data_IF_913868612663
#
_entry.id   IF_913868612663
#
_cell.length_a   1.000
_cell.length_b   1.000
_cell.length_c   1.000
_cell.angle_alpha   90.00
_cell.angle_beta   90.00
_cell.angle_gamma   90.00
#
_symmetry.space_group_name_H-M   'P 1'
#
loop_
_entity.id
_entity.type
_entity.pdbx_description
1 polymer ?
#
# COMPACT_ATOMS: atom_id res chain seq x y z
N UNK A 1 23.04 20.06 -8.21
CA UNK A 1 22.21 18.95 -8.80
C UNK A 1 21.07 18.78 -7.69
N UNK A 2 20.23 18.90 -8.15
CA UNK A 2 18.88 18.63 -7.29
C UNK A 2 19.04 17.64 -6.07
N UNK A 3 18.90 17.24 -5.11
CA UNK A 3 19.43 16.02 -4.08
C UNK A 3 18.00 15.00 -5.10
N UNK A 4 16.85 15.06 -5.14
CA UNK A 4 15.71 14.21 -5.60
C UNK A 4 16.00 13.67 -6.49
N UNK A 5 16.95 14.15 -7.63
CA UNK A 5 17.61 13.79 -8.93
C UNK A 5 18.25 12.49 -8.58
N UNK A 6 19.46 13.30 -7.46
CA UNK A 6 20.57 12.22 -7.27
C UNK A 6 19.91 10.75 -6.49
N UNK A 7 18.58 11.04 -5.61
CA UNK A 7 18.16 10.17 -4.71
C UNK A 7 17.00 9.33 -6.38
N UNK A 8 16.52 9.86 -7.08
CA UNK A 8 15.60 8.96 -7.99
C UNK A 8 16.39 8.62 -8.82
N UNK A 9 17.70 8.37 -9.27
CA UNK A 9 18.70 7.80 -9.99
C UNK A 9 19.28 6.57 -9.48
N UNK A 10 19.23 6.96 -8.25
CA UNK A 10 20.24 6.25 -7.34
C UNK A 10 19.43 4.91 -6.67
N UNK A 11 17.88 5.23 -6.90
CA UNK A 11 17.03 3.80 -6.49
C UNK A 11 16.82 3.20 -7.43
N UNK A 12 16.69 3.62 -8.77
CA UNK A 12 16.68 3.25 -9.75
C UNK A 12 17.35 2.18 -10.15
N UNK A 13 18.53 2.74 -9.94
CA UNK A 13 19.89 1.31 -10.21
C UNK A 13 19.78 0.43 -9.03
N UNK A 14 19.69 0.83 -7.77
CA UNK A 14 19.71 0.37 -6.73
C UNK A 14 18.11 -1.19 -6.96
N UNK A 15 16.96 -0.64 -7.78
CA UNK A 15 15.61 -1.62 -7.74
C UNK A 15 16.27 -2.35 -8.58
N UNK A 16 17.21 -1.91 -10.05
CA UNK A 16 17.16 -2.70 -11.43
C UNK A 16 18.03 -4.27 -10.59
N UNK A 17 19.34 -3.71 -9.91
CA UNK A 17 20.14 -4.81 -9.19
C UNK A 17 19.38 -5.24 -8.60
N UNK A 18 18.76 -5.41 -7.66
CA UNK A 18 17.97 -6.40 -6.97
C UNK A 18 16.47 -6.44 -6.57
N UNK A 19 16.28 -6.26 -8.34
CA UNK A 19 14.70 -6.42 -8.49
C UNK A 19 13.82 -7.43 -8.08
N UNK A 20 14.19 -8.88 -7.62
CA UNK A 20 13.51 -9.93 -7.24
C UNK A 20 13.55 -9.83 -5.63
N UNK A 21 14.58 -9.34 -4.89
CA UNK A 21 14.34 -9.06 -3.71
C UNK A 21 13.32 -7.81 -3.31
N UNK A 22 13.77 -7.05 -4.03
CA UNK A 22 12.44 -5.86 -3.76
C UNK A 22 11.18 -6.18 -4.05
N UNK A 23 10.61 -7.06 -5.11
CA UNK A 23 9.57 -7.70 -5.45
C UNK A 23 9.18 -8.57 -4.24
N UNK A 24 10.36 -9.13 -3.62
CA UNK A 24 9.56 -9.90 -2.19
C UNK A 24 9.06 -9.37 -1.42
N UNK A 25 9.76 -8.17 -0.96
CA UNK A 25 9.92 -6.80 -0.15
C UNK A 25 8.36 -6.23 -0.36
N UNK A 26 8.45 -6.04 -1.17
CA UNK A 26 6.98 -5.90 -1.34
C UNK A 26 5.48 -5.81 -1.23
N UNK A 27 5.58 -7.62 -1.77
CA UNK A 27 5.00 -8.77 -1.64
C UNK A 27 4.48 -9.09 -0.28
N UNK A 28 5.93 -9.15 0.64
CA UNK A 28 5.98 -9.17 1.72
C UNK A 28 5.20 -8.49 2.77
N UNK A 29 5.41 -7.15 2.41
CA UNK A 29 5.45 -5.63 3.32
C UNK A 29 3.30 -5.80 2.72
N UNK A 30 2.92 -5.93 1.74
CA UNK A 30 1.59 -6.44 1.16
C UNK A 30 0.87 -7.31 1.56
N UNK A 31 1.12 -7.70 1.96
CA UNK A 31 0.80 -9.29 2.67
C UNK A 31 0.64 -8.92 3.97
N UNK A 32 1.68 -8.86 4.41
CA UNK A 32 1.82 -8.14 6.13
C UNK A 32 0.83 -7.03 6.69
N UNK A 33 0.69 -6.01 5.48
CA UNK A 33 -0.45 -4.64 5.67
C UNK A 33 -1.46 -4.88 5.60
N UNK A 34 -2.20 -5.90 5.09
CA UNK A 34 -3.67 -6.52 5.05
C UNK A 34 -4.09 -6.29 6.37
N UNK A 35 -3.61 -6.70 7.61
CA UNK A 35 -4.52 -5.79 8.86
C UNK A 35 -3.99 -4.48 9.03
N UNK A 36 -5.03 -3.29 9.03
CA UNK A 36 -4.47 -2.46 9.01
C UNK A 36 -3.42 -1.80 10.60
N UNK A 37 -3.72 -2.77 11.49
CA UNK A 37 -2.97 -2.51 12.88
C UNK A 37 -1.37 -3.19 12.40
N UNK A 38 -0.95 -3.62 11.25
CA UNK A 38 0.29 -4.28 10.95
C UNK A 38 1.04 -3.35 10.14
N UNK A 39 0.29 -2.31 9.08
CA UNK A 39 0.97 -1.21 8.70
C UNK A 39 1.98 -0.53 9.06
N UNK A 40 2.39 -0.57 9.88
CA UNK A 40 3.19 0.15 10.77
C UNK A 40 4.84 -0.78 10.92
N UNK A 41 4.48 -2.44 11.88
CA UNK A 41 5.36 -3.23 11.70
C UNK A 41 6.01 -3.31 10.58
N UNK A 42 4.90 -3.85 9.80
CA UNK A 42 5.47 -4.04 7.90
C UNK A 42 6.21 -3.24 7.45
N UNK A 43 5.74 -2.22 7.78
CA UNK A 43 6.85 -0.74 7.04
C UNK A 43 8.22 -0.37 7.95
N UNK A 44 8.47 -0.89 8.75
CA UNK A 44 9.41 -1.09 9.61
C UNK A 44 10.20 -2.55 9.14
N UNK A 45 9.63 -3.43 8.74
CA UNK A 45 10.23 -4.54 8.32
C UNK A 45 10.77 -4.46 7.36
N UNK A 46 9.78 -3.66 6.16
CA UNK A 46 10.67 -3.26 4.57
C UNK A 46 11.91 -2.36 4.73
N UNK A 47 11.42 -1.39 5.41
CA UNK A 47 12.66 -0.45 5.77
C UNK A 47 14.41 -0.94 6.12
N UNK A 48 13.89 -2.12 6.96
CA UNK A 48 14.98 -2.64 7.38
C UNK A 48 15.23 -3.66 6.93
N UNK A 49 14.57 -4.05 5.63
CA UNK A 49 15.32 -5.40 4.56
C UNK A 49 15.84 -4.31 3.30
N UNK A 50 15.19 -3.22 3.06
CA UNK A 50 16.00 -2.28 2.14
C UNK A 50 17.28 -1.81 2.82
N UNK A 51 17.69 -1.40 4.32
CA UNK A 51 18.91 -1.15 4.96
C UNK A 51 19.70 -2.45 4.65
N UNK A 52 19.21 -3.42 4.89
CA UNK A 52 20.10 -4.72 4.71
C UNK A 52 20.92 -5.14 3.10
N UNK A 53 19.90 -4.75 2.42
CA UNK A 53 20.56 -5.13 0.66
C UNK A 53 21.45 -3.65 0.49
N UNK A 54 21.29 -2.73 1.36
CA UNK A 54 22.07 -1.56 0.78
C UNK A 54 23.54 -1.88 1.61
N UNK A 55 23.52 -2.39 3.29
CA UNK A 55 24.61 -2.26 3.74
C UNK A 55 25.65 -3.60 3.46
N UNK A 56 25.25 -4.71 3.41
CA UNK A 56 25.76 -6.34 2.64
C UNK A 56 25.94 -6.13 1.31
N UNK A 57 25.49 -5.63 0.40
CA UNK A 57 26.04 -5.77 -0.82
C UNK A 57 24.86 -7.28 -1.07
N UNK A 58 24.01 -7.92 -0.75
CA UNK A 58 24.12 -8.67 -0.61
C UNK A 58 22.95 -9.20 -1.76
N UNK A 59 22.36 -10.53 -1.82
CA UNK A 59 21.90 -10.88 -3.17
C UNK A 59 20.48 -11.12 -2.11
N UNK A 60 20.67 -11.77 -0.73
CA UNK A 60 19.29 -12.29 -0.29
C UNK A 60 19.18 -11.27 1.28
N UNK A 61 17.95 -11.08 1.39
CA UNK A 61 17.59 -10.52 2.95
C UNK A 61 17.74 -11.21 3.62
N UNK A 62 18.49 -10.91 4.81
CA UNK A 62 18.53 -11.63 6.43
C UNK A 62 17.34 -11.73 6.87
N UNK A 63 16.30 -12.71 6.46
CA UNK A 63 15.20 -12.91 7.22
C UNK A 63 15.08 -12.49 8.66
N UNK A 64 15.66 -13.23 9.35
CA UNK A 64 15.58 -13.32 11.02
C UNK A 64 16.17 -12.02 11.59
N UNK A 65 16.99 -11.24 10.84
CA UNK A 65 17.22 -10.04 11.31
C UNK A 65 16.35 -8.66 11.32
N UNK A 66 15.51 -8.90 10.09
CA UNK A 66 13.70 -8.34 9.35
C UNK A 66 12.66 -8.67 10.90
N UNK A 67 12.65 -10.03 11.23
CA UNK A 67 11.78 -10.73 12.19
C UNK A 67 11.88 -10.17 13.35
N UNK A 68 13.81 -9.91 13.82
CA UNK A 68 13.46 -9.74 15.18
C UNK A 68 13.36 -8.17 15.35
N UNK A 69 13.71 -7.24 14.50
CA UNK A 69 13.28 -5.93 14.45
C UNK A 69 11.95 -5.77 14.56
N UNK A 70 10.99 -6.28 13.87
CA UNK A 70 9.40 -5.80 13.55
C UNK A 70 9.09 -6.31 14.76
N UNK A 71 9.12 -7.77 15.50
CA UNK A 71 9.53 -8.48 16.71
C UNK A 71 9.32 -7.36 18.23
N UNK A 72 10.65 -6.67 18.08
CA UNK A 72 10.91 -5.76 19.32
C UNK A 72 10.24 -4.26 19.31
N UNK A 73 10.07 -3.89 17.70
CA UNK A 73 9.18 -2.61 17.56
C UNK A 73 7.90 -2.63 17.20
N UNK A 74 7.11 -3.76 16.97
CA UNK A 74 5.87 -4.02 16.67
C UNK A 74 5.02 -2.84 17.49
N UNK A 75 5.03 -2.50 18.79
CA UNK A 75 4.05 -2.18 19.57
C UNK A 75 4.37 -0.24 19.11
N UNK A 76 5.44 -0.50 19.11
CA UNK A 76 5.78 1.43 18.95
C UNK A 76 5.40 1.64 17.73
N UNK A 77 5.82 0.90 16.85
CA UNK A 77 5.60 1.39 14.95
C UNK A 77 3.71 0.94 15.02
N UNK A 78 3.60 0.28 15.33
CA UNK A 78 1.78 0.11 15.84
C UNK A 78 0.81 1.23 15.86
N UNK A 79 1.40 1.99 17.22
CA UNK A 79 0.80 2.70 18.02
C UNK A 79 1.25 4.35 17.14
N UNK A 80 2.62 4.55 16.71
CA UNK A 80 2.73 5.74 15.57
C UNK A 80 2.19 5.53 14.53
N UNK A 81 1.99 4.46 13.89
CA UNK A 81 1.29 4.40 12.23
C UNK A 81 -0.28 4.60 12.82
N UNK A 82 -0.99 4.24 13.79
CA UNK A 82 -2.23 4.30 14.08
C UNK A 82 -2.58 6.06 14.10
N UNK A 83 -1.34 6.99 14.91
CA UNK A 83 -1.63 7.95 15.00
C UNK A 83 -2.85 9.44 13.93
N UNK A 84 -1.23 8.91 13.01
CA UNK A 84 -1.96 9.74 11.73
C UNK A 84 -3.28 9.49 11.21
N UNK A 85 -3.27 7.71 10.62
CA UNK A 85 -4.45 6.75 10.64
C UNK A 85 -5.78 7.53 11.21
N UNK A 86 -5.98 7.84 12.34
CA UNK A 86 -6.84 8.40 13.34
C UNK A 86 -7.37 9.32 13.15
N UNK A 87 -6.22 10.44 13.56
CA UNK A 87 -6.69 11.79 12.67
C UNK A 87 -7.04 11.83 11.66
N UNK A 88 -7.23 11.13 10.60
CA UNK A 88 -7.45 11.50 9.10
C UNK A 88 -9.28 10.71 9.44
N UNK A 89 -9.06 9.68 9.91
CA UNK A 89 -10.34 8.95 9.98
C UNK A 89 -11.41 10.14 10.52
N UNK A 90 -10.85 10.98 11.41
CA UNK A 90 -11.61 11.66 12.29
C UNK A 90 -11.82 12.92 11.46
N UNK A 91 -10.87 13.48 10.92
CA UNK A 91 -10.81 14.64 9.72
C UNK A 91 -12.03 14.14 8.68
N UNK A 92 -11.82 13.06 7.96
CA UNK A 92 -13.15 12.22 7.19
C UNK A 92 -14.17 12.40 8.05
N UNK A 93 -14.77 12.30 8.98
CA UNK A 93 -16.03 11.81 9.66
C UNK A 93 -16.45 13.66 9.58
N UNK A 94 -15.89 14.45 10.15
CA UNK A 94 -16.20 16.06 10.38
C UNK A 94 -16.09 16.57 8.70
N UNK A 95 -15.38 16.28 7.97
CA UNK A 95 -15.66 16.76 6.84
C UNK A 95 -17.42 16.50 6.15
N UNK A 96 -17.20 14.82 6.38
CA UNK A 96 -19.04 14.53 5.83
C UNK A 96 -19.79 15.16 7.14
N UNK A 97 -19.58 15.55 7.87
CA UNK A 97 -20.91 15.91 9.08
C UNK A 97 -20.69 17.89 8.44
N UNK A 98 -19.36 18.30 8.28
CA UNK A 98 -19.77 19.55 7.25
C UNK A 98 -20.46 19.95 6.32
N UNK A 99 -20.24 18.32 5.00
CA UNK A 99 -20.72 18.44 4.08
C UNK A 99 -22.57 18.30 4.38
N UNK A 100 -22.80 17.32 5.49
CA UNK A 100 -23.88 17.20 5.95
C UNK A 100 -25.22 18.33 6.26
N UNK A 101 -24.82 18.96 7.26
CA UNK A 101 -24.81 20.11 8.22
C UNK A 101 -24.71 21.58 7.77
N UNK A 102 -23.89 21.70 6.94
CA UNK A 102 -23.09 23.07 6.74
C UNK A 102 -22.33 23.74 8.38
N UNK A 103 -22.26 22.96 8.80
CA UNK A 103 -21.53 23.67 10.43
C UNK A 103 -19.95 23.87 10.66
N UNK A 104 -19.81 25.45 10.58
CA UNK A 104 -18.24 25.82 10.67
C UNK A 104 -17.54 24.85 11.68
N UNK A 105 -18.18 25.16 12.32
CA UNK A 105 -17.30 24.14 13.81
C UNK A 105 -17.01 22.66 13.04
N UNK A 106 -17.55 21.85 12.26
CA UNK A 106 -17.38 20.92 11.77
C UNK A 106 -16.40 21.21 10.67
N UNK A 107 -16.35 21.90 10.01
CA UNK A 107 -15.30 22.54 8.93
C UNK A 107 -14.10 22.53 9.53
N UNK A 108 -13.98 23.60 10.31
CA UNK A 108 -12.63 23.93 11.18
C UNK A 108 -11.93 22.44 11.95
N UNK A 109 -12.59 21.75 12.32
CA UNK A 109 -12.10 20.64 13.21
C UNK A 109 -11.86 19.77 11.74
N UNK A 110 -12.31 19.44 10.98
CA UNK A 110 -12.04 19.09 9.34
C UNK A 110 -10.49 19.43 8.92
N UNK A 111 -10.58 20.79 9.06
CA UNK A 111 -9.41 21.21 8.40
C UNK A 111 -8.04 21.13 9.30
N UNK A 112 -8.42 21.37 10.89
CA UNK A 112 -7.41 20.62 11.80
C UNK A 112 -6.56 19.64 12.06
N UNK A 113 -7.40 18.38 11.71
CA UNK A 113 -7.17 17.18 12.08
C UNK A 113 -6.94 16.60 10.56
N UNK A 114 -7.43 17.12 9.26
CA UNK A 114 -6.67 16.93 8.16
C UNK A 114 -5.04 17.63 8.38
N UNK A 115 -4.77 18.95 8.60
CA UNK A 115 -3.34 19.07 8.31
C UNK A 115 -2.67 18.60 9.69
N UNK A 116 -2.81 18.33 11.08
CA UNK A 116 -2.28 17.72 11.76
C UNK A 116 -1.64 16.54 11.58
N UNK A 117 -2.75 15.37 11.12
CA UNK A 117 -2.93 13.90 10.63
C UNK A 117 -1.75 13.94 9.33
N UNK A 118 -1.72 14.67 8.20
CA UNK A 118 -0.93 14.76 7.25
C UNK A 118 0.65 15.40 8.23
N UNK A 119 0.45 16.07 8.68
CA UNK A 119 1.86 16.80 9.13
C UNK A 119 2.60 15.28 9.83
N UNK A 120 1.93 14.80 10.77
CA UNK A 120 2.17 13.39 11.57
C UNK A 120 2.68 12.45 11.08
N UNK A 121 1.92 12.20 9.53
CA UNK A 121 2.18 11.38 8.20
C UNK A 121 3.63 11.76 8.02
N UNK A 122 4.13 13.11 7.82
CA UNK A 122 5.41 13.25 7.12
C UNK A 122 6.30 13.07 7.95
N UNK A 123 6.12 13.09 9.08
CA UNK A 123 7.00 12.76 10.42
C UNK A 123 7.54 11.36 10.69
N UNK A 124 6.51 10.52 10.28
CA UNK A 124 6.30 9.23 10.33
C UNK A 124 7.25 8.93 9.11
N UNK A 125 7.05 8.83 8.39
CA UNK A 125 8.06 8.17 7.54
C UNK A 125 9.86 8.38 8.04
N UNK A 126 11.01 9.54 8.38
CA UNK A 126 11.65 9.07 8.83
C UNK A 126 11.70 8.55 10.13
N UNK A 127 10.53 8.61 11.37
CA UNK A 127 10.66 7.88 12.33
C UNK A 127 10.99 6.67 12.69
N UNK A 128 10.09 5.65 11.11
CA UNK A 128 9.80 4.55 11.01
C UNK A 128 11.48 3.73 10.35
N UNK A 129 11.95 4.67 9.64
CA UNK A 129 13.24 4.16 8.98
C UNK A 129 14.29 4.94 10.54
N UNK A 130 14.18 5.34 10.85
CA UNK A 130 15.22 5.37 12.23
C UNK A 130 14.70 4.42 13.59
N UNK A 131 13.83 4.02 13.64
CA UNK A 131 13.07 2.64 13.87
C UNK A 131 13.73 1.17 13.68
N UNK A 132 13.63 1.21 12.25
CA UNK A 132 14.33 0.24 11.47
C UNK A 132 15.35 0.17 11.61
N UNK A 133 16.50 1.15 11.40
CA UNK A 133 17.69 1.15 11.93
C UNK A 133 18.32 1.15 13.65
N UNK A 134 16.79 0.29 14.34
CA UNK A 134 17.01 0.29 15.99
C UNK A 134 17.09 1.19 17.00
N UNK A 135 16.83 2.49 16.22
CA UNK A 135 16.85 3.47 17.68
C UNK A 135 15.76 3.01 18.28
N UNK A 136 15.80 3.67 19.67
CA UNK A 136 14.38 4.00 20.66
C UNK A 136 13.15 4.71 19.66
N UNK A 137 12.09 4.39 20.71
CA UNK A 137 11.11 5.14 19.62
C UNK A 137 11.11 6.36 20.07
N UNK A 138 11.30 6.65 20.98
CA UNK A 138 11.56 8.32 21.70
C UNK A 138 12.80 9.02 20.95
N UNK A 139 13.64 8.25 20.31
CA UNK A 139 14.51 9.34 20.01
C UNK A 139 14.52 9.05 18.21
N UNK A 140 13.87 8.08 18.07
CA UNK A 140 13.28 7.94 16.53
C UNK A 140 12.57 9.06 16.01
N UNK A 141 11.16 9.45 17.19
CA UNK A 141 10.57 10.24 16.78
C UNK A 141 10.98 11.42 16.91
N UNK A 142 11.83 12.27 18.00
CA UNK A 142 12.72 13.16 18.22
C UNK A 142 13.26 13.37 16.84
N UNK A 143 14.34 12.37 16.32
CA UNK A 143 14.48 12.68 14.90
C UNK A 143 14.16 13.19 13.73
N UNK A 144 12.91 12.43 13.61
CA UNK A 144 11.64 12.46 12.10
C UNK A 144 11.09 13.38 12.72
N UNK A 145 10.60 13.89 14.11
CA UNK A 145 9.93 15.66 14.27
C UNK A 145 11.30 17.00 13.71
N UNK A 146 12.35 16.13 13.68
CA UNK A 146 13.71 17.59 13.58
C UNK A 146 13.64 17.62 12.75
N UNK A 147 13.89 16.35 12.08
CA UNK A 147 14.53 16.14 10.17
C UNK A 147 13.17 16.79 9.48
N UNK A 148 12.33 16.60 9.73
CA UNK A 148 10.93 17.18 9.06
C UNK A 148 10.87 18.95 9.37
N UNK A 149 10.78 19.26 10.56
CA UNK A 149 10.95 20.60 10.79
C UNK A 149 12.14 21.47 10.33
N UNK A 150 13.26 20.85 9.73
CA UNK A 150 14.45 21.20 9.25
C UNK A 150 14.29 20.99 7.91
N UNK A 151 13.99 20.51 7.61
CA UNK A 151 13.77 20.03 5.61
C UNK A 151 12.42 20.03 5.59
N UNK A 152 11.57 20.95 5.22
CA UNK A 152 9.65 21.42 5.20
C UNK A 152 9.78 21.25 3.73
N UNK A 153 10.67 21.71 2.73
CA UNK A 153 10.40 21.10 1.18
C UNK A 153 10.79 19.76 0.86
N UNK A 154 11.80 19.02 1.80
CA UNK A 154 11.70 18.01 1.00
C UNK A 154 11.13 16.86 1.34
N UNK A 155 10.94 17.14 3.37
CA UNK A 155 9.49 16.27 3.62
C UNK A 155 8.30 16.80 2.74
N UNK A 156 7.24 17.75 2.15
CA UNK A 156 6.63 17.88 1.60
C UNK A 156 6.70 17.02 0.08
N UNK A 157 7.97 17.04 -0.62
CA UNK A 157 8.49 16.57 -1.71
C UNK A 157 8.17 14.99 -1.81
N UNK A 158 8.44 14.35 -0.95
CA UNK A 158 8.91 13.13 -0.40
C UNK A 158 7.45 12.72 -0.04
N UNK A 159 6.74 13.35 0.74
CA UNK A 159 4.87 13.45 0.86
C UNK A 159 3.95 12.89 -0.25
N UNK A 160 4.63 14.01 -1.61
CA UNK A 160 3.94 13.89 -2.53
C UNK A 160 4.22 12.73 -3.59
N UNK A 161 5.48 12.70 -3.54
CA UNK A 161 6.20 11.61 -4.63
C UNK A 161 5.51 9.97 -4.24
N UNK A 162 5.85 9.73 -2.77
CA UNK A 162 5.05 8.40 -2.42
C UNK A 162 3.29 8.64 -2.36
N UNK A 163 2.78 9.75 -1.69
CA UNK A 163 1.49 9.88 -2.32
C UNK A 163 0.92 9.83 -3.71
N UNK A 164 1.90 10.13 -4.82
CA UNK A 164 1.69 9.85 -6.14
C UNK A 164 1.80 8.65 -6.49
N UNK A 165 2.88 7.60 -5.78
CA UNK A 165 3.50 6.07 -6.39
C UNK A 165 2.46 5.69 -5.78
N UNK A 166 1.81 5.39 -4.76
CA UNK A 166 0.20 4.85 -3.89
C UNK A 166 -1.21 5.21 -4.88
N UNK A 167 -0.87 6.34 -4.95
CA UNK A 167 -2.32 6.76 -6.18
C UNK A 167 -2.18 6.02 -7.25
N UNK A 168 -0.94 6.22 -7.99
CA UNK A 168 -0.85 5.11 -9.76
C UNK A 168 -1.06 3.50 -8.56
N UNK A 169 -0.10 3.15 -7.72
CA UNK A 169 -0.56 1.79 -7.55
C UNK A 169 -1.70 1.20 -7.23
N UNK A 170 -2.67 1.93 -6.52
CA UNK A 170 -3.98 1.85 -6.48
C UNK A 170 -4.45 1.81 -7.50
N UNK A 171 -4.47 2.47 -8.28
CA UNK A 171 -5.77 2.49 -9.56
C UNK A 171 -5.37 1.82 -10.48
N UNK A 172 -3.72 1.78 -10.59
CA UNK A 172 -3.29 0.22 -11.52
C UNK A 172 -4.10 -1.05 -10.87
N UNK A 173 -3.88 -1.56 -9.34
CA UNK A 173 -4.53 -2.51 -8.71
C UNK A 173 -6.49 -2.62 -9.05
N UNK A 174 -6.99 -1.35 -9.31
CA UNK A 174 -8.04 -1.40 -9.31
C UNK A 174 -8.01 -2.07 -10.75
N UNK A 175 -7.89 -1.41 -12.21
CA UNK A 175 -7.25 -1.55 -13.40
C UNK A 175 -7.48 -3.14 -13.95
N UNK A 176 -6.34 -3.65 -13.35
CA UNK A 176 -5.94 -5.03 -13.40
C UNK A 176 -6.90 -6.29 -12.87
N UNK A 177 -7.61 -5.93 -11.31
CA UNK A 177 -9.00 -6.40 -11.23
C UNK A 177 -10.34 -6.53 -11.55
N UNK A 178 -10.40 -5.16 -12.50
CA UNK A 178 -11.40 -5.43 -13.44
C UNK A 178 -11.55 -6.04 -14.71
N UNK A 179 -10.23 -5.68 -15.35
CA UNK A 179 -9.79 -6.71 -16.22
C UNK A 179 -9.82 -7.80 -16.37
N UNK A 180 -9.23 -8.46 -15.12
CA UNK A 180 -9.69 -10.23 -14.75
C UNK A 180 -10.97 -10.14 -15.01
N UNK A 181 -11.67 -9.47 -14.13
CA UNK A 181 -13.31 -9.98 -13.78
C UNK A 181 -14.03 -9.85 -14.84
N UNK A 182 -13.57 -9.01 -15.81
CA UNK A 182 -14.41 -8.88 -17.30
C UNK A 182 -13.98 -10.25 -18.09
N UNK A 183 -12.64 -10.39 -17.94
CA UNK A 183 -11.99 -11.68 -18.81
C UNK A 183 -12.23 -13.21 -18.11
N UNK A 184 -12.99 -13.36 -16.76
CA UNK A 184 -13.06 -14.25 -16.68
C UNK A 184 -14.76 -14.65 -16.58
N UNK A 185 -15.58 -13.61 -16.50
CA UNK A 185 -16.96 -13.67 -16.61
C UNK A 185 -17.02 -14.27 -17.91
N UNK A 186 -16.58 -13.17 -19.20
CA UNK A 186 -16.65 -13.72 -20.38
C UNK A 186 -16.30 -15.02 -20.96
N UNK A 187 -15.11 -15.69 -20.30
CA UNK A 187 -14.47 -17.15 -20.75
C UNK A 187 -15.52 -17.99 -20.41
N UNK A 188 -16.11 -17.30 -18.45
CA UNK A 188 -16.95 -18.52 -17.75
C UNK A 188 -18.25 -18.32 -19.09
N UNK A 189 -19.28 -17.11 -19.96
CA UNK A 189 -20.07 -17.05 -20.42
C UNK A 189 -20.20 -17.72 -21.70
N UNK A 190 -18.68 -17.51 -22.37
CA UNK A 190 -18.93 -18.72 -23.67
C UNK A 190 -18.48 -20.23 -23.42
N UNK A 191 -17.76 -20.50 -22.57
CA UNK A 191 -17.44 -21.72 -22.09
C UNK A 191 -18.85 -22.39 -21.89
N UNK A 192 -19.68 -21.92 -21.00
CA UNK A 192 -21.24 -22.27 -20.70
C UNK A 192 -22.04 -21.98 -22.23
N UNK A 193 -21.97 -21.34 -22.93
CA UNK A 193 -22.63 -21.48 -23.75
C UNK A 193 -22.10 -22.85 -24.81
N UNK A 194 -21.10 -22.61 -25.46
CA UNK A 194 -20.14 -24.37 -26.00
C UNK A 194 -20.56 -25.34 -25.87
N UNK A 195 -21.02 -25.48 -24.11
CA UNK A 195 -21.40 -26.92 -23.31
C UNK A 195 -22.38 -27.10 -23.84
N UNK A 196 -23.84 -25.61 -23.94
CA UNK A 196 -25.13 -26.07 -23.83
C UNK A 196 -25.78 -26.11 -25.40
N UNK A 197 -24.82 -25.67 -26.55
CA UNK A 197 -24.93 -25.82 -27.70
C UNK A 197 -25.43 -27.67 -28.44
N UNK A 198 -23.83 -28.11 -28.20
CA UNK A 198 -24.21 -30.13 -28.48
C UNK A 198 -25.79 -30.45 -27.64
N UNK A 199 -26.13 -30.27 -26.51
CA UNK A 199 -27.11 -30.97 -25.68
C UNK A 199 -28.55 -30.35 -26.65
N UNK A 200 -29.10 -29.44 -27.42
CA UNK A 200 -29.82 -28.42 -28.07
C UNK A 200 -29.93 -29.51 -29.50
N UNK A 201 -28.86 -29.80 -30.26
CA UNK A 201 -28.89 -30.01 -31.39
C UNK A 201 -29.28 -31.69 -31.54
N UNK A 202 -28.91 -32.24 -30.18
CA UNK A 202 -29.11 -33.78 -29.76
C UNK A 202 -30.41 -34.20 -29.65
N UNK A 203 -31.24 -32.85 -28.98
CA UNK A 203 -32.58 -33.24 -28.93
C UNK A 203 -33.84 -33.11 -29.91
N UNK A 204 -33.65 -31.70 -30.92
CA UNK A 204 -33.88 -31.93 -32.17
C UNK A 204 -34.50 -33.30 -33.13
N UNK A 205 -32.86 -33.37 -32.99
CA UNK A 205 -32.49 -34.95 -33.99
C UNK A 205 -33.15 -36.12 -33.52
N UNK A 206 -33.49 -36.21 -31.98
CA UNK A 206 -34.14 -37.37 -31.65
C UNK A 206 -35.49 -36.85 -31.90
N UNK A 207 -36.43 -35.83 -31.70
CA UNK A 207 -37.59 -35.63 -31.90
C UNK A 207 -38.00 -35.33 -33.30
N UNK A 208 -36.97 -35.21 -34.75
CA UNK A 208 -37.57 -35.35 -35.97
C UNK A 208 -37.62 -36.79 -36.16
N UNK A 209 -36.91 -37.57 -35.46
CA UNK A 209 -36.71 -39.21 -35.42
C UNK A 209 -38.08 -40.31 -35.26
N UNK A 210 -38.33 -39.60 -34.44
CA UNK A 210 -39.56 -40.02 -33.53
C UNK A 210 -41.14 -39.59 -34.30
N UNK A 211 -41.26 -38.55 -34.90
CA UNK A 211 -42.46 -38.12 -35.90
C UNK A 211 -41.94 -39.01 -37.22
N UNK A 212 -41.13 -39.53 -37.71
CA UNK A 212 -40.84 -39.99 -38.79
C UNK A 212 -41.29 -41.46 -39.01
N UNK A 213 -41.50 -41.77 -37.55
CA UNK A 213 -41.79 -43.41 -37.67
C UNK A 213 -43.03 -43.62 -37.01
N UNK A 214 -43.87 -42.32 -36.91
CA UNK A 214 -45.38 -43.02 -36.38
C UNK A 214 -46.35 -42.89 -37.89
#
# INVERSE_FOLDING_TARGET
MDPLYAACRGTTRFVWDHLVSVIGISLAWFLASLPIVTIGPATVGAYRAVLLLREDGADRVDCEAVATTVRRQFVHATLLALVPLALLAVATNYTLAFLATGTVAAGLLALCCTYVGLYAGLVLVPTLLELAAGTSATAALAAGYRWTASHPVGAVSLGIVTGTLFLVTVLLTVAVALLFAGVAFGLHAEFIASVAEPAESNRDRHDERTIVTS
#
